data_IF_225965318844
#
_entry.id   IF_225965318844
#
_cell.length_a   1.000
_cell.length_b   1.000
_cell.length_c   1.000
_cell.angle_alpha   90.00
_cell.angle_beta   90.00
_cell.angle_gamma   90.00
#
_symmetry.space_group_name_H-M   'P 1'
#
loop_
_entity.id
_entity.type
_entity.pdbx_description
1 polymer ?
#
# COMPACT_ATOMS: atom_id res chain seq x y z
N UNK A 1 22.62 -1.14 0.81
CA UNK A 1 23.14 -1.71 2.33
C UNK A 1 22.34 -3.54 2.50
N UNK A 2 22.81 -3.99 3.24
CA UNK A 2 22.53 -5.36 2.86
C UNK A 2 20.86 -5.74 3.55
N UNK A 3 20.09 -6.48 2.74
CA UNK A 3 19.14 -6.74 3.20
C UNK A 3 18.75 -7.12 4.83
N UNK A 4 18.15 -6.78 5.44
CA UNK A 4 17.80 -7.07 7.18
C UNK A 4 17.38 -8.35 7.03
N UNK A 5 17.54 -9.10 8.00
CA UNK A 5 17.37 -10.91 8.21
C UNK A 5 15.23 -10.69 8.43
N UNK A 6 14.89 -11.90 7.60
CA UNK A 6 13.75 -11.77 7.49
C UNK A 6 13.20 -11.08 6.12
N UNK A 7 14.10 -11.08 4.84
CA UNK A 7 13.62 -9.89 4.15
C UNK A 7 14.15 -10.75 2.64
N UNK A 8 13.81 -10.72 2.00
CA UNK A 8 14.38 -10.99 0.32
C UNK A 8 15.84 -10.96 0.30
N UNK A 9 16.51 -12.49 0.18
CA UNK A 9 17.98 -12.26 0.36
C UNK A 9 18.53 -12.20 1.39
N UNK A 10 17.64 -12.33 2.27
CA UNK A 10 18.63 -12.71 3.90
C UNK A 10 17.69 -13.47 4.78
N UNK A 11 17.12 -14.16 4.16
CA UNK A 11 16.50 -15.82 4.91
C UNK A 11 17.36 -17.03 5.17
N UNK A 12 16.37 -17.48 6.79
CA UNK A 12 17.44 -18.67 7.34
C UNK A 12 16.50 -19.72 6.27
N UNK A 13 17.04 -21.17 6.49
CA UNK A 13 16.57 -21.63 6.12
C UNK A 13 15.09 -22.17 6.54
N UNK A 14 14.36 -22.24 7.44
CA UNK A 14 13.36 -22.28 8.30
C UNK A 14 12.21 -21.22 7.44
N UNK A 15 13.19 -19.71 7.87
CA UNK A 15 11.86 -18.81 7.03
C UNK A 15 11.99 -19.48 5.28
N UNK A 16 12.93 -19.61 5.06
CA UNK A 16 12.34 -20.06 3.29
C UNK A 16 11.60 -20.99 3.24
N UNK A 17 12.01 -22.25 4.08
CA UNK A 17 10.74 -23.13 4.13
C UNK A 17 9.20 -22.26 4.84
N UNK A 18 9.39 -21.45 5.30
CA UNK A 18 7.64 -21.13 5.54
C UNK A 18 7.43 -20.04 4.19
N UNK A 19 8.38 -19.86 3.71
CA UNK A 19 7.75 -18.84 2.44
C UNK A 19 7.84 -19.81 1.38
N UNK A 20 7.98 -21.06 1.56
CA UNK A 20 7.32 -22.33 0.27
C UNK A 20 5.84 -22.94 1.09
N UNK A 21 5.99 -22.61 2.42
CA UNK A 21 4.41 -23.35 3.15
C UNK A 21 3.61 -22.37 2.59
N UNK A 22 3.67 -21.09 2.99
CA UNK A 22 2.76 -19.60 2.48
C UNK A 22 3.01 -19.84 1.26
N UNK A 23 3.60 -19.96 -0.18
CA UNK A 23 3.17 -19.93 -1.45
C UNK A 23 2.39 -21.14 -1.39
N UNK A 24 2.73 -21.88 -1.13
CA UNK A 24 1.89 -23.38 -1.33
C UNK A 24 0.15 -23.24 -0.85
N UNK A 25 0.06 -22.59 0.32
CA UNK A 25 -1.07 -22.04 1.12
C UNK A 25 -2.26 -20.97 -0.11
N UNK A 26 -1.20 -20.29 -0.44
CA UNK A 26 -1.36 -19.39 -1.17
C UNK A 26 -2.11 -19.50 -2.40
N UNK A 27 -1.21 -20.37 -3.51
CA UNK A 27 -1.71 -21.16 -4.71
C UNK A 27 -2.81 -21.96 -4.27
N UNK A 28 -3.35 -22.32 -3.74
CA UNK A 28 -4.46 -23.60 -3.07
C UNK A 28 -5.78 -22.62 -2.97
N UNK A 29 -5.47 -21.40 -2.46
CA UNK A 29 -6.66 -20.65 -2.29
C UNK A 29 -6.65 -20.28 -3.68
N UNK A 30 -5.55 -19.51 -4.75
CA UNK A 30 -6.02 -19.19 -6.07
C UNK A 30 -6.46 -20.59 -6.92
N UNK A 31 -6.45 -21.67 -6.23
CA UNK A 31 -7.41 -23.10 -7.17
C UNK A 31 -6.03 -23.51 -8.15
N UNK A 32 -4.90 -23.09 -7.92
CA UNK A 32 -3.79 -23.41 -8.34
C UNK A 32 -3.23 -25.12 -7.81
N UNK A 33 -3.89 -26.04 -8.56
CA UNK A 33 -3.09 -27.98 -7.68
C UNK A 33 -2.07 -28.56 -8.13
N UNK A 34 -1.29 -27.59 -9.45
CA UNK A 34 -0.41 -28.05 -9.49
C UNK A 34 0.64 -27.43 -10.69
N UNK A 35 1.28 -27.61 -11.30
CA UNK A 35 2.23 -27.12 -11.98
C UNK A 35 1.84 -27.01 -13.86
N UNK A 36 1.08 -27.86 -14.14
CA UNK A 36 0.02 -27.87 -15.78
C UNK A 36 -1.23 -27.27 -15.61
N UNK A 37 -1.47 -26.76 -14.25
CA UNK A 37 -3.21 -26.03 -13.88
C UNK A 37 -2.30 -23.93 -13.97
N UNK A 38 -0.99 -24.27 -13.33
CA UNK A 38 -0.47 -23.10 -13.40
C UNK A 38 -0.62 -22.54 -14.76
N UNK A 39 0.00 -23.45 -15.93
CA UNK A 39 0.22 -23.19 -16.89
C UNK A 39 -0.90 -22.85 -18.04
N UNK A 40 -1.92 -23.43 -17.78
CA UNK A 40 -3.17 -23.70 -18.17
C UNK A 40 -4.29 -22.52 -18.06
N UNK A 41 -4.08 -22.03 -16.87
CA UNK A 41 -5.17 -20.98 -16.45
C UNK A 41 -5.35 -19.24 -16.93
N UNK A 42 -5.80 -18.89 -17.30
CA UNK A 42 -5.73 -17.65 -17.45
C UNK A 42 -5.89 -16.64 -16.35
N UNK A 43 -4.79 -15.81 -16.06
CA UNK A 43 -5.35 -14.45 -15.03
C UNK A 43 -6.50 -13.70 -15.95
N UNK A 44 -7.72 -13.62 -14.99
CA UNK A 44 -8.96 -12.69 -16.03
C UNK A 44 -8.05 -11.50 -15.82
N UNK A 45 -8.40 -10.91 -16.98
CA UNK A 45 -8.07 -9.32 -17.06
C UNK A 45 -8.69 -8.75 -16.26
N UNK A 46 -8.17 -7.22 -15.64
CA UNK A 46 -9.29 -7.04 -14.56
C UNK A 46 -9.61 -6.12 -14.86
N UNK A 47 -10.32 -5.83 -16.14
CA UNK A 47 -11.24 -5.51 -17.06
C UNK A 47 -12.81 -5.99 -16.71
N UNK A 48 -13.98 -4.81 -16.28
CA UNK A 48 -15.36 -5.27 -16.09
C UNK A 48 -15.73 -6.05 -14.16
N UNK A 49 -15.15 -6.00 -13.37
CA UNK A 49 -15.97 -6.35 -12.07
C UNK A 49 -17.38 -5.25 -12.26
N UNK A 50 -18.11 -5.11 -13.00
CA UNK A 50 -19.16 -4.76 -12.89
C UNK A 50 -20.08 -5.18 -14.34
N UNK A 51 -20.55 -5.99 -13.42
CA UNK A 51 -22.35 -6.36 -14.23
C UNK A 51 -22.81 -7.02 -13.37
N UNK A 52 -24.21 -6.85 -12.95
CA UNK A 52 -25.13 -6.98 -12.07
C UNK A 52 -25.02 -8.75 -11.65
N UNK A 53 -25.26 -8.06 -10.52
CA UNK A 53 -25.52 -9.97 -9.55
C UNK A 53 -27.06 -10.11 -9.81
N UNK A 54 -27.50 -11.29 -11.16
CA UNK A 54 -29.11 -11.23 -10.87
C UNK A 54 -29.23 -12.70 -10.60
N UNK A 55 -29.91 -12.98 -9.59
CA UNK A 55 -30.33 -14.07 -8.87
C UNK A 55 -31.11 -15.14 -9.61
N UNK A 56 -30.67 -16.12 -9.89
CA UNK A 56 -31.18 -17.37 -10.42
C UNK A 56 -30.59 -18.54 -10.21
N UNK A 57 -31.06 -19.29 -9.32
CA UNK A 57 -30.77 -20.11 -8.34
C UNK A 57 -30.22 -21.50 -9.54
N UNK A 58 -29.00 -22.51 -9.19
CA UNK A 58 -29.29 -23.91 -9.32
C UNK A 58 -27.93 -24.26 -8.59
N UNK A 59 -28.47 -25.45 -7.71
CA UNK A 59 -27.79 -26.17 -6.92
C UNK A 59 -26.95 -26.97 -7.80
N UNK A 60 -25.12 -27.13 -6.91
CA UNK A 60 -25.03 -28.83 -7.05
C UNK A 60 -23.82 -28.45 -5.92
N UNK A 61 -23.73 -29.90 -5.41
CA UNK A 61 -22.70 -30.52 -4.66
C UNK A 61 -21.20 -29.59 -4.10
N UNK A 62 -21.69 -29.30 -2.23
CA UNK A 62 -20.88 -28.86 -1.22
C UNK A 62 -19.68 -30.24 -1.25
N UNK A 63 -18.42 -30.15 -1.73
CA UNK A 63 -17.37 -30.52 -0.71
C UNK A 63 -17.21 -30.21 0.46
N UNK A 64 -17.45 -30.08 1.96
CA UNK A 64 -17.12 -29.98 2.90
C UNK A 64 -15.58 -30.00 3.34
N UNK A 65 -14.59 -28.51 3.62
CA UNK A 65 -13.36 -28.87 3.92
C UNK A 65 -13.53 -29.15 5.49
N UNK A 66 -13.06 -29.99 6.13
CA UNK A 66 -13.11 -29.78 7.31
C UNK A 66 -11.50 -29.95 8.11
N UNK A 67 -10.98 -28.91 8.90
CA UNK A 67 -9.62 -28.87 9.18
C UNK A 67 -10.08 -28.16 10.72
N UNK A 68 -10.74 -28.25 12.06
CA UNK A 68 -10.46 -28.03 12.97
C UNK A 68 -10.93 -29.81 14.06
N UNK A 69 -9.47 -30.34 14.45
CA UNK A 69 -9.71 -31.02 16.00
C UNK A 69 -9.18 -30.80 16.26
N UNK A 70 -9.63 -29.94 17.32
CA UNK A 70 -9.44 -29.82 18.98
C UNK A 70 -9.32 -31.09 19.73
N UNK A 71 -8.05 -31.55 19.94
CA UNK A 71 -7.63 -32.35 21.11
C UNK A 71 -8.58 -31.65 22.81
N UNK A 72 -8.73 -32.51 23.72
CA UNK A 72 -9.93 -32.49 24.44
C UNK A 72 -9.24 -33.61 25.36
N UNK A 73 -8.26 -33.15 26.40
CA UNK A 73 -7.89 -34.29 27.89
C UNK A 73 -9.16 -33.90 28.88
N UNK A 74 -9.17 -34.67 29.62
CA UNK A 74 -10.07 -34.99 30.55
C UNK A 74 -9.28 -35.39 31.69
N UNK A 75 -8.82 -34.66 33.17
CA UNK A 75 -8.74 -35.21 34.36
C UNK A 75 -9.52 -34.21 34.86
N UNK A 76 -10.23 -35.30 36.24
CA UNK A 76 -11.26 -34.31 37.15
C UNK A 76 -10.55 -34.17 38.41
N UNK A 77 -11.21 -32.95 39.54
CA UNK A 77 -11.30 -33.14 40.71
C UNK A 77 -12.00 -31.67 41.54
N UNK A 78 -12.78 -31.42 41.41
CA UNK A 78 -13.53 -30.81 42.58
C UNK A 78 -12.83 -29.80 43.47
N UNK A 79 -13.85 -28.73 43.86
CA UNK A 79 -13.45 -27.34 44.85
C UNK A 79 -14.53 -26.22 44.68
N UNK A 80 -15.73 -26.02 44.99
CA UNK A 80 -16.18 -24.55 45.61
C UNK A 80 -16.13 -23.63 44.78
N UNK A 81 -17.77 -23.04 44.48
CA UNK A 81 -18.52 -21.78 43.51
C UNK A 81 -17.93 -20.16 44.78
N UNK A 82 -17.64 -19.32 43.47
CA UNK A 82 -17.43 -18.41 43.66
C UNK A 82 -18.17 -17.57 42.21
N UNK A 83 -18.63 -16.51 42.01
CA UNK A 83 -19.30 -16.38 40.69
C UNK A 83 -18.20 -15.19 40.07
N UNK A 84 -17.61 -16.15 39.28
CA UNK A 84 -16.33 -15.49 37.76
C UNK A 84 -16.96 -15.82 36.88
N UNK A 85 -17.14 -14.24 35.92
CA UNK A 85 -17.13 -13.50 34.80
C UNK A 85 -17.54 -14.28 33.91
N UNK A 86 -17.91 -14.40 33.06
CA UNK A 86 -18.45 -15.19 31.47
C UNK A 86 -17.35 -14.81 31.23
N UNK A 87 -16.81 -15.91 30.32
CA UNK A 87 -15.49 -16.11 29.71
C UNK A 87 -15.67 -16.39 28.06
N UNK A 88 -16.53 -15.50 27.59
CA UNK A 88 -16.67 -15.15 26.35
C UNK A 88 -15.78 -14.40 25.67
N UNK A 89 -15.41 -13.23 26.90
CA UNK A 89 -14.55 -11.94 26.03
C UNK A 89 -12.98 -11.96 25.92
N UNK A 90 -12.31 -12.97 25.57
CA UNK A 90 -10.96 -13.86 24.77
C UNK A 90 -11.23 -13.42 23.84
N UNK A 91 -11.80 -11.88 23.34
CA UNK A 91 -10.69 -11.39 21.80
C UNK A 91 -9.06 -12.28 21.90
N UNK A 92 -8.94 -13.21 20.91
CA UNK A 92 -7.84 -13.52 20.69
C UNK A 92 -7.20 -11.82 20.34
N UNK A 93 -6.18 -11.81 20.82
CA UNK A 93 -4.95 -10.08 20.74
C UNK A 93 -4.30 -9.90 19.50
N UNK A 94 -4.45 -11.48 18.57
CA UNK A 94 -4.02 -11.36 17.30
C UNK A 94 -5.30 -11.37 16.37
N UNK A 95 -6.45 -11.00 16.52
CA UNK A 95 -7.85 -11.10 15.50
C UNK A 95 -8.19 -9.08 15.94
N UNK A 96 -7.21 -8.26 16.00
CA UNK A 96 -8.27 -6.99 16.71
C UNK A 96 -8.63 -6.53 15.13
N UNK A 97 -8.91 -6.79 13.99
CA UNK A 97 -9.60 -6.09 12.86
C UNK A 97 -10.47 -7.48 12.81
N UNK A 98 -10.73 -8.98 13.41
CA UNK A 98 -11.88 -9.04 12.75
C UNK A 98 -12.06 -10.39 11.31
N UNK A 99 -10.46 -10.70 11.29
CA UNK A 99 -9.77 -10.84 9.99
C UNK A 99 -10.37 -12.11 9.63
N UNK A 100 -10.44 -13.25 10.87
CA UNK A 100 -10.67 -14.60 10.74
C UNK A 100 -12.33 -15.09 10.37
N UNK A 101 -13.17 -13.84 10.97
CA UNK A 101 -14.24 -14.02 10.60
C UNK A 101 -14.93 -13.37 8.88
N UNK A 102 -14.23 -12.33 8.65
CA UNK A 102 -14.14 -11.83 7.06
C UNK A 102 -13.09 -13.27 5.83
N UNK A 103 -12.42 -13.87 6.24
CA UNK A 103 -11.64 -14.85 5.94
C UNK A 103 -13.00 -16.19 5.58
N UNK A 104 -13.27 -16.24 6.43
CA UNK A 104 -14.47 -17.58 6.27
C UNK A 104 -15.37 -16.92 5.39
N UNK A 105 -15.89 -15.75 5.09
CA UNK A 105 -17.19 -14.87 4.18
C UNK A 105 -16.06 -14.94 2.82
N UNK A 106 -15.13 -14.46 2.58
CA UNK A 106 -14.10 -14.48 1.26
C UNK A 106 -14.04 -15.47 0.99
N UNK A 107 -14.01 -16.56 1.31
CA UNK A 107 -13.57 -18.01 0.91
C UNK A 107 -15.12 -18.58 0.34
N UNK A 108 -16.14 -18.09 1.04
CA UNK A 108 -17.57 -18.58 0.33
C UNK A 108 -18.07 -17.34 -0.40
N UNK A 109 -17.79 -16.07 -0.81
CA UNK A 109 -18.16 -15.60 -1.99
C UNK A 109 -17.28 -15.09 -3.12
N UNK A 110 -16.35 -15.32 -3.03
CA UNK A 110 -14.96 -15.08 -4.15
C UNK A 110 -14.67 -16.09 -4.82
N UNK A 111 -14.60 -16.27 -6.02
CA UNK A 111 -13.76 -17.44 -6.61
C UNK A 111 -11.93 -17.37 -6.30
N UNK A 112 -11.63 -18.36 -6.72
CA UNK A 112 -9.89 -18.95 -6.61
C UNK A 112 -9.37 -17.99 -7.70
N UNK A 113 -9.60 -17.95 -8.67
CA UNK A 113 -9.50 -16.97 -10.23
C UNK A 113 -9.32 -15.06 -9.56
N UNK A 114 -10.68 -14.55 -8.85
CA UNK A 114 -10.84 -13.70 -8.62
C UNK A 114 -9.36 -12.88 -7.65
N UNK A 115 -9.37 -14.20 -6.22
CA UNK A 115 -8.15 -13.94 -5.38
C UNK A 115 -7.04 -13.85 -6.21
N UNK A 116 -6.82 -14.48 -7.12
CA UNK A 116 -5.31 -14.54 -7.92
C UNK A 116 -5.53 -13.15 -8.56
N UNK A 117 -6.05 -12.77 -9.42
CA UNK A 117 -6.33 -11.33 -10.04
C UNK A 117 -6.04 -10.41 -9.13
N UNK A 118 -6.96 -10.38 -7.68
CA UNK A 118 -6.31 -9.18 -7.14
C UNK A 118 -4.89 -9.19 -6.20
N UNK A 119 -4.35 -10.64 -6.17
CA UNK A 119 -2.67 -10.43 -5.83
C UNK A 119 -2.19 -10.29 -6.63
N UNK A 120 -2.43 -10.47 -7.70
CA UNK A 120 -1.12 -10.29 -9.38
C UNK A 120 -1.38 -8.90 -9.32
N UNK A 121 -2.53 -7.86 -9.13
CA UNK A 121 -2.43 -6.77 -9.36
C UNK A 121 -2.15 -5.58 -8.31
N UNK A 122 -1.96 -6.64 -6.94
CA UNK A 122 -1.23 -5.74 -5.83
C UNK A 122 -0.15 -5.83 -5.73
N UNK A 123 0.95 -6.48 -6.57
CA UNK A 123 1.83 -7.09 -6.63
C UNK A 123 2.52 -5.92 -7.42
N UNK A 124 2.08 -5.03 -8.56
CA UNK A 124 2.63 -4.08 -9.07
C UNK A 124 3.96 -4.62 -9.72
N UNK A 125 4.80 -3.55 -9.28
CA UNK A 125 6.71 -3.55 -9.33
C UNK A 125 7.06 -4.03 -8.03
N UNK A 126 6.50 -4.88 -7.00
CA UNK A 126 7.06 -5.47 -6.16
C UNK A 126 7.69 -6.72 -6.79
N UNK A 127 8.73 -7.65 -5.74
CA UNK A 127 8.85 -8.75 -6.34
C UNK A 127 7.60 -9.54 -5.35
N UNK A 128 7.33 -10.81 -5.84
CA UNK A 128 6.27 -11.56 -5.54
C UNK A 128 6.43 -12.17 -4.29
N UNK A 129 7.70 -12.76 -3.91
CA UNK A 129 8.18 -13.17 -2.33
C UNK A 129 8.29 -12.09 -1.81
N UNK A 130 8.73 -11.13 -1.61
CA UNK A 130 8.74 -9.78 -1.07
C UNK A 130 7.44 -9.38 -0.24
N UNK A 131 6.52 -9.33 -1.24
CA UNK A 131 4.76 -8.99 -0.89
C UNK A 131 4.70 -9.84 -0.04
N UNK A 132 4.81 -11.55 0.10
CA UNK A 132 4.51 -12.52 0.83
C UNK A 132 5.04 -12.36 2.15
N UNK A 133 6.43 -11.91 2.31
CA UNK A 133 7.01 -11.89 3.15
C UNK A 133 6.84 -10.95 4.65
N UNK A 134 5.99 -9.83 3.84
CA UNK A 134 5.62 -9.04 4.71
C UNK A 134 4.77 -9.23 5.67
N UNK A 135 3.54 -9.95 4.61
CA UNK A 135 2.89 -10.56 6.07
C UNK A 135 3.05 -12.14 6.75
N UNK A 136 3.85 -12.88 6.26
CA UNK A 136 4.88 -13.95 7.23
C UNK A 136 5.33 -12.95 8.09
N UNK A 137 6.41 -12.29 8.17
CA UNK A 137 6.79 -11.25 9.47
C UNK A 137 5.87 -10.66 10.05
N UNK A 138 4.95 -10.18 9.79
CA UNK A 138 3.61 -9.15 10.52
C UNK A 138 2.90 -10.12 11.48
N UNK A 139 2.94 -11.55 10.79
CA UNK A 139 2.27 -12.56 12.09
C UNK A 139 3.29 -13.53 12.43
N UNK A 140 4.70 -13.03 12.61
CA UNK A 140 5.41 -13.91 13.18
C UNK A 140 6.14 -15.42 12.64
N UNK A 141 6.21 -15.50 11.54
CA UNK A 141 5.91 -16.25 10.93
C UNK A 141 4.93 -17.85 10.98
N UNK A 142 3.68 -17.43 11.71
CA UNK A 142 2.29 -18.39 11.14
C UNK A 142 2.16 -17.96 9.96
N UNK A 143 1.74 -19.44 9.10
CA UNK A 143 1.58 -19.15 8.10
C UNK A 143 0.02 -18.76 7.81
N UNK A 144 -0.75 -19.51 8.58
CA UNK A 144 -1.88 -19.42 8.50
C UNK A 144 -2.68 -18.00 9.00
N UNK A 145 -2.24 -17.42 10.35
CA UNK A 145 -2.43 -16.19 10.27
C UNK A 145 -1.83 -15.05 8.93
N UNK A 146 -0.83 -15.31 8.39
CA UNK A 146 -0.36 -14.54 7.01
C UNK A 146 -1.43 -14.59 6.25
N UNK A 147 -1.97 -16.13 5.58
CA UNK A 147 -3.14 -16.07 4.86
C UNK A 147 -4.23 -15.29 5.11
N UNK A 148 -4.43 -15.62 6.31
CA UNK A 148 -5.99 -14.73 6.70
C UNK A 148 -5.59 -13.10 6.29
N UNK A 149 -4.46 -12.65 6.83
CA UNK A 149 -4.68 -11.06 6.69
C UNK A 149 -3.92 -10.79 5.46
N UNK A 150 -3.50 -11.55 4.86
CA UNK A 150 -3.50 -11.33 2.97
C UNK A 150 -5.14 -11.74 2.44
N UNK A 151 -5.60 -12.25 2.80
CA UNK A 151 -6.96 -12.54 2.10
C UNK A 151 -7.88 -11.17 2.28
N UNK A 152 -8.07 -10.60 3.70
CA UNK A 152 -8.72 -9.75 4.05
C UNK A 152 -8.24 -8.65 3.29
N UNK A 153 -6.75 -8.61 3.13
CA UNK A 153 -6.07 -7.48 2.93
C UNK A 153 -6.41 -7.32 1.33
N UNK A 154 -6.74 -8.16 0.64
CA UNK A 154 -7.23 -8.53 -0.85
C UNK A 154 -8.67 -8.24 -1.05
N UNK A 155 -9.75 -8.15 -0.40
CA UNK A 155 -10.78 -7.71 -0.07
C UNK A 155 -11.08 -6.28 -0.04
N UNK A 156 -10.27 -5.74 1.00
CA UNK A 156 -10.24 -4.79 1.35
C UNK A 156 -9.95 -3.35 0.21
N UNK A 157 -9.10 -3.68 -0.50
CA UNK A 157 -8.13 -3.22 -1.60
C UNK A 157 -9.20 -3.14 -2.61
N UNK A 158 -9.92 -4.26 -3.19
CA UNK A 158 -10.75 -4.69 -4.07
C UNK A 158 -11.98 -4.04 -3.89
N UNK A 159 -12.38 -3.91 -2.59
CA UNK A 159 -14.51 -4.25 -3.01
C UNK A 159 -14.60 -3.11 -1.48
N UNK A 160 -13.37 -2.83 -0.79
CA UNK A 160 -13.85 -1.44 0.20
C UNK A 160 -13.21 -0.35 -0.04
N UNK A 161 -11.77 -0.39 -0.76
CA UNK A 161 -11.25 0.72 -0.72
C UNK A 161 -11.18 0.82 -2.23
N UNK A 162 -11.51 0.35 -3.15
CA UNK A 162 -11.23 0.28 -4.53
C UNK A 162 -9.51 1.06 -4.84
N UNK A 163 -9.00 0.58 -4.65
CA UNK A 163 -7.61 0.81 -4.51
C UNK A 163 -7.26 0.44 -6.13
N UNK A 164 -7.42 -0.06 -6.72
CA UNK A 164 -6.70 -0.24 -7.91
C UNK A 164 -7.82 0.52 -9.20
N UNK A 165 -9.41 0.06 -9.20
CA UNK A 165 -10.09 0.59 -10.24
C UNK A 165 -10.26 2.03 -9.48
N UNK A 166 -10.42 2.82 -8.55
CA UNK A 166 -10.54 4.36 -8.21
C UNK A 166 -9.18 5.20 -8.20
N UNK A 167 -8.98 4.35 -7.05
CA UNK A 167 -7.77 5.56 -6.13
C UNK A 167 -6.38 5.94 -7.25
N UNK A 168 -5.79 4.91 -7.52
CA UNK A 168 -4.66 4.62 -8.11
C UNK A 168 -5.26 5.20 -9.80
N UNK A 169 -6.39 4.41 -10.33
CA UNK A 169 -7.03 4.62 -11.77
C UNK A 169 -7.40 5.59 -11.97
N UNK A 170 -7.94 6.48 -11.03
CA UNK A 170 -8.60 8.25 -11.32
C UNK A 170 -7.66 8.85 -10.86
N UNK A 171 -6.85 8.96 -9.88
CA UNK A 171 -6.09 9.43 -9.38
C UNK A 171 -6.13 11.32 -9.13
N UNK A 172 -5.15 11.91 -9.50
CA UNK A 172 -5.03 13.36 -9.40
C UNK A 172 -6.19 13.77 -10.71
N UNK A 173 -6.05 13.27 -12.13
CA UNK A 173 -7.02 13.35 -13.32
C UNK A 173 -8.46 13.15 -12.81
N UNK A 174 -8.74 12.12 -12.38
CA UNK A 174 -10.37 12.09 -11.97
C UNK A 174 -10.58 12.98 -10.96
N UNK A 175 -9.76 12.68 -10.43
CA UNK A 175 -10.17 14.19 -8.27
C UNK A 175 -10.34 15.70 -9.33
N UNK A 176 -9.46 15.97 -10.46
CA UNK A 176 -9.77 17.19 -11.17
C UNK A 176 -11.33 17.21 -11.81
N UNK A 177 -11.71 16.02 -12.45
CA UNK A 177 -13.08 15.80 -13.42
C UNK A 177 -13.81 16.09 -12.15
N UNK A 178 -13.85 15.19 -10.98
CA UNK A 178 -14.91 15.26 -9.64
C UNK A 178 -15.39 16.49 -9.18
N UNK A 179 -13.95 17.14 -9.23
CA UNK A 179 -14.01 18.81 -8.74
C UNK A 179 -14.96 20.23 -9.58
N UNK A 180 -15.48 19.12 -11.03
CA UNK A 180 -16.33 20.26 -11.81
C UNK A 180 -17.75 19.35 -11.72
N UNK A 181 -17.80 18.65 -11.06
CA UNK A 181 -19.06 17.78 -11.06
C UNK A 181 -20.12 18.57 -10.92
N UNK A 182 -21.66 18.18 -11.37
CA UNK A 182 -23.03 18.91 -11.02
C UNK A 182 -23.25 18.39 -9.90
N UNK A 183 -22.78 16.70 -9.86
CA UNK A 183 -22.95 16.58 -8.83
C UNK A 183 -22.65 16.38 -7.10
N UNK A 184 -22.97 17.73 -5.83
CA UNK A 184 -22.13 18.13 -4.84
C UNK A 184 -21.61 17.72 -3.82
N UNK A 185 -21.97 16.34 -4.24
CA UNK A 185 -21.32 15.20 -3.17
C UNK A 185 -20.04 14.73 -3.77
N UNK A 186 -19.83 14.79 -5.25
CA UNK A 186 -18.65 14.06 -5.97
C UNK A 186 -18.38 15.39 -6.30
N UNK A 187 -18.63 17.08 -6.37
CA UNK A 187 -18.11 18.00 -6.50
C UNK A 187 -17.25 18.18 -5.28
N UNK A 188 -17.48 18.31 -4.25
CA UNK A 188 -16.83 18.31 -3.10
C UNK A 188 -15.81 16.96 -2.44
N UNK A 189 -15.93 15.90 -2.91
CA UNK A 189 -14.82 15.03 -2.63
C UNK A 189 -14.04 15.25 -3.45
N UNK A 190 -13.72 15.59 -4.72
CA UNK A 190 -12.94 16.16 -5.73
C UNK A 190 -12.12 17.29 -5.58
N UNK A 191 -12.90 18.14 -4.93
CA UNK A 191 -12.44 19.36 -4.49
C UNK A 191 -11.38 19.31 -2.83
N UNK A 192 -12.01 18.35 -2.04
CA UNK A 192 -11.40 17.69 -1.02
C UNK A 192 -10.40 17.43 -1.36
N UNK A 193 -10.21 16.36 -2.18
CA UNK A 193 -8.99 15.70 -2.41
C UNK A 193 -7.99 16.73 -3.17
N UNK A 194 -8.38 17.39 -3.52
CA UNK A 194 -7.45 18.38 -4.86
C UNK A 194 -6.65 19.42 -3.47
N UNK A 195 -7.79 20.09 -2.51
CA UNK A 195 -7.04 21.21 -1.50
C UNK A 195 -6.10 20.34 -0.52
N UNK A 196 -6.03 18.81 -0.45
CA UNK A 196 -5.01 18.42 0.25
C UNK A 196 -3.34 18.49 -0.87
N UNK A 197 -3.52 18.12 -2.03
CA UNK A 197 -2.31 18.53 -2.79
C UNK A 197 -1.89 19.55 -2.72
N UNK A 198 -2.76 20.48 -3.16
CA UNK A 198 -2.51 22.23 -3.42
C UNK A 198 -1.81 22.68 -2.31
N UNK A 199 -2.39 22.46 -1.09
CA UNK A 199 -1.94 22.90 0.49
C UNK A 199 -0.48 22.16 0.56
N UNK A 200 -0.30 21.50 0.15
CA UNK A 200 0.98 20.56 0.72
C UNK A 200 0.94 19.63 2.04
N UNK A 201 -0.39 19.17 2.07
CA UNK A 201 -0.92 18.56 3.40
C UNK A 201 0.62 17.34 3.21
N UNK A 202 0.20 17.18 2.93
CA UNK A 202 1.37 15.86 2.39
C UNK A 202 2.27 15.71 1.63
N UNK A 203 2.92 15.26 1.18
CA UNK A 203 4.08 15.26 -0.33
C UNK A 203 5.55 14.19 0.57
N UNK A 204 6.44 13.38 -0.67
CA UNK A 204 7.55 12.91 -0.65
C UNK A 204 8.34 13.97 -1.55
N UNK A 205 9.13 13.73 -0.31
CA UNK A 205 10.64 14.39 -0.95
C UNK A 205 12.06 13.66 -0.10
N UNK A 206 13.07 13.27 -1.37
CA UNK A 206 14.17 12.71 -0.50
C UNK A 206 14.04 11.35 0.12
N UNK A 207 15.04 10.95 0.98
CA UNK A 207 15.10 9.73 1.37
C UNK A 207 15.71 10.15 3.05
N UNK A 208 15.48 8.84 4.10
CA UNK A 208 16.18 9.14 4.99
C UNK A 208 17.84 8.30 4.71
N UNK A 209 18.34 8.26 6.05
CA UNK A 209 19.43 7.38 6.39
C UNK A 209 19.82 6.26 5.80
N UNK A 210 18.78 5.46 5.98
CA UNK A 210 18.43 3.78 5.75
C UNK A 210 17.79 4.16 4.18
N UNK A 211 17.61 4.84 3.10
CA UNK A 211 17.21 5.04 1.42
C UNK A 211 15.71 4.82 2.10
N UNK A 212 14.60 4.84 2.69
CA UNK A 212 13.34 5.05 2.79
C UNK A 212 12.99 6.11 2.40
N UNK A 213 12.15 5.99 1.40
CA UNK A 213 11.52 7.53 0.93
C UNK A 213 10.76 8.25 1.82
N UNK A 214 10.78 9.39 2.44
CA UNK A 214 9.83 10.09 3.34
C UNK A 214 8.80 10.65 2.70
N UNK A 215 7.49 10.76 3.74
CA UNK A 215 6.99 11.27 3.82
C UNK A 215 6.02 11.87 4.89
N UNK A 216 6.60 13.34 4.22
CA UNK A 216 5.90 14.86 5.19
C UNK A 216 4.74 14.92 5.45
N UNK A 217 3.88 15.44 6.22
CA UNK A 217 2.95 15.27 6.66
C UNK A 217 2.46 16.46 7.80
N UNK A 218 2.13 17.61 6.75
CA UNK A 218 2.25 18.95 7.88
C UNK A 218 1.04 19.11 8.69
N UNK A 219 0.94 18.94 9.96
CA UNK A 219 -0.50 18.75 10.79
C UNK A 219 -1.03 19.90 11.15
N UNK A 220 -0.61 21.07 10.99
CA UNK A 220 -0.98 22.25 10.84
C UNK A 220 -1.84 23.04 9.83
N UNK A 221 -1.68 21.78 8.98
CA UNK A 221 -2.74 21.93 7.77
C UNK A 221 -3.92 21.18 7.17
N UNK A 222 -4.06 20.67 8.76
CA UNK A 222 -5.46 19.32 9.25
C UNK A 222 -6.34 20.50 9.92
N UNK A 223 -7.43 20.47 10.02
CA UNK A 223 -8.74 20.70 10.79
C UNK A 223 -10.11 19.71 10.22
N UNK A 224 -10.50 19.06 11.56
CA UNK A 224 -11.46 18.28 11.69
C UNK A 224 -13.23 18.71 11.25
N UNK A 225 -13.43 17.91 10.00
CA UNK A 225 -14.72 18.23 9.27
C UNK A 225 -14.58 19.43 8.06
N UNK A 226 -13.38 19.85 7.69
CA UNK A 226 -13.64 20.24 6.65
C UNK A 226 -13.22 19.37 5.35
N UNK A 227 -12.61 18.34 5.38
CA UNK A 227 -12.78 16.77 4.34
C UNK A 227 -13.90 16.00 4.63
N UNK A 228 -14.26 15.71 3.62
CA UNK A 228 -15.47 14.08 3.98
C UNK A 228 -14.40 13.29 4.67
N UNK A 229 -14.94 12.09 5.32
CA UNK A 229 -13.76 10.99 6.03
C UNK A 229 -13.70 9.94 4.56
N UNK A 230 -14.40 10.02 4.19
CA UNK A 230 -14.17 9.37 2.27
C UNK A 230 -12.85 9.77 1.67
N UNK A 231 -12.75 11.26 1.49
CA UNK A 231 -11.60 11.98 0.76
C UNK A 231 -10.34 11.89 1.30
N UNK A 232 -10.62 12.24 3.00
CA UNK A 232 -9.16 11.40 3.89
C UNK A 232 -8.96 10.53 3.71
N UNK A 233 -9.50 9.53 3.91
CA UNK A 233 -9.12 8.03 3.55
C UNK A 233 -8.66 8.00 2.17
N UNK A 234 -9.17 7.87 0.70
CA UNK A 234 -9.24 8.14 -0.38
C UNK A 234 -7.25 8.68 -0.70
N UNK A 235 -7.70 10.00 -0.27
CA UNK A 235 -6.17 10.62 -0.18
C UNK A 235 -4.70 10.07 0.75
N UNK A 236 -5.47 9.07 1.67
CA UNK A 236 -4.44 8.64 2.24
C UNK A 236 -3.84 7.53 1.40
N UNK A 237 -4.70 6.73 1.54
CA UNK A 237 -4.33 5.24 0.50
C UNK A 237 -3.39 5.90 -0.93
N UNK A 238 -4.33 6.96 -1.60
CA UNK A 238 -3.36 7.48 -2.51
C UNK A 238 -1.76 7.55 -2.35
N UNK A 239 -1.82 8.80 -1.30
CA UNK A 239 0.12 8.58 -1.27
C UNK A 239 0.49 7.55 -0.25
N UNK A 240 0.08 6.30 -0.13
CA UNK A 240 0.53 5.33 0.45
C UNK A 240 1.11 4.62 -0.81
N UNK A 241 0.68 4.94 -1.90
CA UNK A 241 0.15 4.03 -3.18
C UNK A 241 1.35 4.71 -3.96
N UNK A 242 1.19 5.72 -4.10
CA UNK A 242 2.34 6.84 -4.46
C UNK A 242 3.51 6.65 -3.74
N UNK A 243 3.69 6.78 -2.31
CA UNK A 243 5.00 5.95 -1.93
C UNK A 243 5.60 4.78 -2.12
N UNK A 244 4.76 3.98 -2.71
CA UNK A 244 5.10 2.13 -2.89
C UNK A 244 5.83 2.75 -4.50
N UNK A 245 5.17 3.26 -4.97
CA UNK A 245 6.00 3.77 -6.21
C UNK A 245 7.58 3.75 -6.55
N UNK A 246 7.80 4.49 -5.20
CA UNK A 246 9.26 5.21 -5.16
C UNK A 246 10.12 3.74 -4.19
N UNK A 247 9.75 2.91 -3.50
CA UNK A 247 10.98 1.76 -2.55
C UNK A 247 11.64 1.02 -4.11
N UNK A 248 12.87 0.95 -3.67
CA UNK A 248 14.17 0.49 -4.12
C UNK A 248 14.44 -0.60 -3.56
N UNK A 249 14.30 -2.02 -4.09
CA UNK A 249 15.30 -2.97 -3.24
C UNK A 249 16.43 -2.51 -2.67
N UNK A 250 17.11 -3.03 -1.58
CA UNK A 250 16.60 -3.91 -0.44
C UNK A 250 15.20 -3.11 0.32
N UNK A 251 15.21 -1.51 -0.20
CA UNK A 251 14.31 -0.98 1.40
C UNK A 251 12.78 -1.26 0.75
N UNK A 252 12.17 -1.61 1.46
CA UNK A 252 10.51 -2.33 1.54
C UNK A 252 10.18 -1.05 2.45
N UNK A 253 10.46 -0.01 3.33
CA UNK A 253 9.45 0.77 4.33
C UNK A 253 9.68 1.95 3.72
N UNK A 254 9.07 3.28 4.17
CA UNK A 254 9.20 4.61 4.18
C UNK A 254 9.16 5.04 5.25
N UNK A 255 9.56 5.91 5.50
CA UNK A 255 9.86 7.20 7.06
C UNK A 255 8.67 8.42 6.83
N UNK A 256 7.90 7.99 7.99
CA UNK A 256 6.84 9.24 7.65
C UNK A 256 7.76 10.49 8.81
N UNK A 257 7.28 11.89 8.35
CA UNK A 257 7.90 12.86 9.24
C UNK A 257 6.51 13.31 9.73
N UNK A 258 5.52 13.47 10.39
CA UNK A 258 4.65 14.36 11.37
C UNK A 258 5.07 15.73 11.88
N UNK A 259 5.48 16.79 10.62
CA UNK A 259 5.55 17.96 10.75
C UNK A 259 4.65 19.07 12.51
N UNK A 260 4.87 18.73 13.31
CA UNK A 260 3.82 19.03 14.33
C UNK A 260 4.18 20.84 14.59
N UNK A 261 4.87 21.73 13.54
CA UNK A 261 5.23 23.09 13.72
C UNK A 261 3.72 23.61 13.79
N UNK A 262 3.80 25.05 14.77
CA UNK A 262 2.43 25.41 14.64
C UNK A 262 0.96 24.33 15.03
N UNK A 263 1.39 22.96 15.98
CA UNK A 263 0.08 22.32 15.86
C UNK A 263 -0.87 23.25 17.09
N UNK A 264 -1.74 22.92 17.15
CA UNK A 264 -2.82 23.35 18.29
C UNK A 264 -4.31 22.18 18.12
N UNK A 265 -4.67 22.35 19.05
CA UNK A 265 -6.06 21.12 18.85
C UNK A 265 -6.87 21.17 17.99
N UNK A 266 -7.03 22.19 17.78
CA UNK A 266 -7.90 22.36 16.25
C UNK A 266 -7.58 21.57 14.95
N UNK A 267 -6.06 21.09 14.88
CA UNK A 267 -5.69 20.41 14.04
C UNK A 267 -5.83 18.60 14.60
N UNK A 268 -6.20 18.40 15.81
CA UNK A 268 -6.26 17.60 16.37
C UNK A 268 -7.57 16.57 15.33
N UNK A 269 -7.51 15.30 15.04
CA UNK A 269 -8.71 14.70 14.19
C UNK A 269 -8.37 13.13 14.65
N UNK A 270 -8.71 12.46 15.55
CA UNK A 270 -8.64 11.01 15.53
C UNK A 270 -9.14 10.05 14.39
N UNK A 271 -10.09 10.69 13.67
CA UNK A 271 -10.52 9.76 12.73
C UNK A 271 -9.42 9.07 11.66
N UNK A 272 -8.84 10.12 11.05
CA UNK A 272 -7.56 10.18 10.35
C UNK A 272 -6.76 8.90 10.64
N UNK A 273 -6.50 9.32 12.17
CA UNK A 273 -5.21 8.61 12.97
C UNK A 273 -5.71 7.43 12.81
N UNK A 274 -6.65 6.56 13.36
CA UNK A 274 -7.27 5.89 13.76
C UNK A 274 -7.34 4.97 12.42
N UNK A 275 -7.63 5.59 10.87
CA UNK A 275 -7.47 4.84 9.66
C UNK A 275 -6.45 4.79 9.52
N UNK A 276 -5.29 5.55 9.80
CA UNK A 276 -4.29 5.40 9.29
C UNK A 276 -3.31 4.39 10.20
N UNK A 277 -3.68 3.85 11.56
CA UNK A 277 -3.00 2.91 12.05
C UNK A 277 -3.66 1.78 11.76
N UNK A 278 -5.01 1.68 11.34
CA UNK A 278 -5.75 0.22 10.77
C UNK A 278 -5.24 -0.29 10.07
N UNK A 279 -4.85 0.94 8.47
CA UNK A 279 -3.88 0.61 7.34
C UNK A 279 -2.79 -0.03 7.89
N UNK A 280 -1.93 0.48 8.50
CA UNK A 280 -0.54 0.03 8.59
C UNK A 280 -0.36 -1.05 9.37
N UNK A 281 -1.37 -1.22 10.27
CA UNK A 281 -1.10 -3.30 10.91
C UNK A 281 -2.41 -3.83 10.61
N UNK A 282 -3.41 -3.60 9.53
CA UNK A 282 -4.38 -4.56 9.04
C UNK A 282 -3.89 -4.39 6.74
N UNK A 283 -3.65 -3.71 6.68
CA UNK A 283 -3.64 -3.69 5.37
C UNK A 283 -2.34 -3.39 4.51
N UNK A 284 -1.34 -2.95 5.08
CA UNK A 284 0.04 -2.68 4.68
C UNK A 284 1.17 -3.16 5.57
N UNK A 285 0.67 -4.49 5.88
CA UNK A 285 2.02 -4.82 7.04
C UNK A 285 3.75 -4.65 6.26
N UNK A 286 4.17 -4.25 7.81
CA UNK A 286 5.62 -4.07 7.21
C UNK A 286 5.81 -2.94 6.21
N UNK A 287 5.46 -2.03 6.13
CA UNK A 287 5.68 -0.88 5.14
C UNK A 287 6.04 0.11 5.27
N UNK A 288 5.65 0.11 6.78
CA UNK A 288 6.19 1.42 7.74
C UNK A 288 7.66 1.32 8.30
N UNK A 289 8.57 2.02 8.12
CA UNK A 289 9.77 1.91 8.98
C UNK A 289 10.51 2.76 9.79
N UNK A 290 10.15 4.04 10.05
CA UNK A 290 10.27 5.01 11.02
C UNK A 290 9.19 5.96 10.85
N UNK A 291 8.50 6.62 12.16
CA UNK A 291 7.40 7.82 12.15
C UNK A 291 8.23 9.09 12.74
N UNK A 292 8.60 10.01 12.13
CA UNK A 292 9.32 11.18 13.22
C UNK A 292 7.91 12.09 13.33
N UNK A 293 7.65 12.21 14.48
CA UNK A 293 7.16 13.30 15.33
C UNK A 293 7.68 14.34 15.55
N UNK A 294 8.02 15.57 14.64
CA UNK A 294 9.17 16.50 15.10
C UNK A 294 8.05 17.64 15.59
N UNK A 295 8.38 18.43 16.40
CA UNK A 295 8.07 19.52 17.30
C UNK A 295 6.82 19.25 17.89
N UNK A 296 6.74 18.30 18.61
CA UNK A 296 5.26 18.20 19.29
C UNK A 296 5.50 19.05 20.38
N UNK A 297 4.21 19.82 20.80
CA UNK A 297 4.25 20.73 21.52
C UNK A 297 4.04 19.57 23.18
N UNK A 298 3.57 20.17 23.82
CA UNK A 298 3.76 19.49 25.21
C UNK A 298 2.48 18.63 25.62
N UNK A 299 1.28 19.36 25.06
CA UNK A 299 0.09 18.89 25.21
C UNK A 299 0.24 17.31 24.56
N UNK A 300 0.65 17.46 23.37
CA UNK A 300 0.66 16.15 22.31
C UNK A 300 1.23 15.11 23.36
N UNK A 301 1.75 15.27 24.52
CA UNK A 301 1.89 13.99 25.27
C UNK A 301 1.11 13.20 25.67
N UNK A 302 -0.22 14.32 26.33
CA UNK A 302 -1.08 12.85 26.66
C UNK A 302 -1.76 12.39 25.27
N UNK A 303 -1.83 13.32 24.27
CA UNK A 303 -2.96 12.77 23.13
C UNK A 303 -1.91 11.61 23.04
N UNK A 304 -0.74 12.17 22.64
CA UNK A 304 0.09 10.23 22.48
C UNK A 304 -0.21 9.45 23.45
N UNK A 305 0.07 9.63 24.54
CA UNK A 305 -0.61 8.31 25.62
C UNK A 305 -1.88 7.63 25.13
N UNK A 306 -2.99 8.21 24.26
CA UNK A 306 -4.32 7.82 23.88
C UNK A 306 -3.66 6.98 22.61
N UNK A 307 -2.91 7.75 21.92
CA UNK A 307 -2.75 7.09 20.31
C UNK A 307 -1.43 5.97 20.86
N UNK A 308 -0.93 5.97 22.00
CA UNK A 308 -0.23 4.63 21.57
C UNK A 308 -0.61 3.59 22.56
N UNK A 309 -1.92 4.00 23.26
CA UNK A 309 -3.04 2.52 23.66
C UNK A 309 -3.73 2.01 22.31
N UNK A 310 -3.61 2.73 21.43
CA UNK A 310 -4.13 1.83 19.97
C UNK A 310 -3.30 0.99 19.12
N UNK A 311 -1.82 1.44 19.13
CA UNK A 311 -1.30 0.76 18.66
C UNK A 311 -1.03 -0.23 18.97
N UNK A 312 -0.44 -1.53 18.14
CA UNK A 312 0.51 -2.38 18.53
C UNK A 312 1.57 -2.13 18.51
N UNK A 313 2.57 -3.32 19.83
CA UNK A 313 3.66 -2.64 20.08
C UNK A 313 5.19 -2.20 19.16
N UNK A 314 4.51 -3.11 18.13
CA UNK A 314 5.75 -3.11 16.90
C UNK A 314 5.70 -1.83 15.95
N UNK A 315 4.16 -1.12 15.51
CA UNK A 315 4.31 0.03 15.05
C UNK A 315 4.48 1.40 16.24
N UNK A 316 4.16 0.74 17.42
CA UNK A 316 4.11 1.92 18.50
C UNK A 316 6.09 1.83 18.67
N UNK A 317 6.82 0.96 18.64
CA UNK A 317 8.40 1.02 18.72
C UNK A 317 8.78 1.41 17.70
N UNK A 318 7.91 1.73 16.10
CA UNK A 318 8.80 2.48 15.29
C UNK A 318 8.66 4.61 15.22
N UNK A 319 7.86 4.88 16.45
CA UNK A 319 7.64 6.56 16.56
C UNK A 319 9.08 6.73 17.22
N UNK A 320 9.33 7.78 16.81
CA UNK A 320 10.37 8.74 17.31
C UNK A 320 10.17 10.03 17.44
N UNK A 321 10.15 10.72 18.94
CA UNK A 321 10.28 12.25 18.87
C UNK A 321 11.46 12.84 18.52
N UNK A 322 10.91 14.46 18.06
CA UNK A 322 12.34 14.56 17.33
C UNK A 322 12.12 16.57 17.69
N UNK A 323 12.98 17.35 18.32
CA UNK A 323 13.00 18.56 18.91
C UNK A 323 12.74 19.63 17.94
N UNK A 324 14.00 19.18 17.22
CA UNK A 324 15.18 20.18 16.90
C UNK A 324 15.51 19.64 15.31
N UNK A 325 16.42 20.15 14.20
CA UNK A 325 17.35 19.92 13.70
C UNK A 325 18.24 18.59 13.62
N UNK A 326 18.56 19.08 14.84
CA UNK A 326 20.07 17.81 15.07
C UNK A 326 19.28 16.28 15.86
N UNK A 327 18.12 16.50 16.03
CA UNK A 327 17.42 15.18 16.29
C UNK A 327 16.76 14.47 15.18
N UNK A 328 16.60 15.35 14.20
CA UNK A 328 15.82 14.64 12.79
C UNK A 328 17.30 14.46 12.23
N UNK A 329 18.33 15.04 12.28
CA UNK A 329 19.62 14.44 11.09
C UNK A 329 19.90 13.16 11.97
N UNK A 330 19.78 12.64 12.84
CA UNK A 330 19.97 11.15 13.68
C UNK A 330 19.12 10.22 12.48
N UNK A 331 18.15 10.99 11.98
CA UNK A 331 17.31 9.96 10.93
C UNK A 331 17.95 10.32 9.39
N UNK A 332 17.95 11.70 9.27
CA UNK A 332 17.88 12.57 7.66
C UNK A 332 18.98 13.07 7.52
N UNK A 333 19.91 12.96 6.66
CA UNK A 333 21.01 13.30 6.37
C UNK A 333 20.62 15.33 6.47
N UNK A 334 21.29 16.31 7.00
CA UNK A 334 21.19 17.24 6.85
C UNK A 334 20.94 18.80 6.32
N UNK A 335 22.03 18.31 5.06
CA UNK A 335 21.81 18.31 3.74
C UNK A 335 20.62 17.92 2.34
N UNK A 336 19.67 17.01 3.88
CA UNK A 336 18.07 16.32 2.79
C UNK A 336 16.98 17.15 3.64
N UNK A 337 17.14 17.89 4.97
CA UNK A 337 16.37 18.43 5.66
C UNK A 337 15.62 20.02 5.28
N UNK A 338 14.16 19.70 5.01
CA UNK A 338 14.34 20.73 4.02
C UNK A 338 14.56 22.19 5.04
N UNK A 339 14.17 23.47 4.50
CA UNK A 339 14.53 24.40 5.13
C UNK A 339 13.19 24.41 6.07
N UNK A 340 12.01 24.53 5.89
CA UNK A 340 10.71 24.45 6.88
C UNK A 340 11.30 24.07 7.98
N UNK A 341 12.09 22.81 8.27
CA UNK A 341 12.10 22.32 9.19
C UNK A 341 13.24 22.19 9.80
N UNK A 342 13.99 23.52 9.21
CA UNK A 342 15.36 24.00 10.22
C UNK A 342 16.36 23.39 10.10
N UNK A 343 16.45 22.37 7.91
CA UNK A 343 17.61 21.74 7.64
C UNK A 343 18.48 22.88 6.36
N UNK A 344 19.09 22.10 6.05
CA UNK A 344 20.31 23.02 4.75
C UNK A 344 19.38 23.14 3.70
N UNK A 345 18.54 21.72 3.47
CA UNK A 345 17.69 21.71 1.91
C UNK A 345 16.98 23.13 1.63
N UNK A 346 17.35 23.78 0.53
CA UNK A 346 16.36 24.51 0.23
C UNK A 346 15.49 24.01 -1.29
N UNK A 347 14.34 23.90 -0.49
CA UNK A 347 13.14 22.79 -1.47
C UNK A 347 11.92 23.45 -0.73
N UNK A 348 11.08 23.50 -1.69
CA UNK A 348 9.60 23.89 -1.08
C UNK A 348 8.78 23.35 -2.02
N UNK A 349 8.04 22.72 -1.59
CA UNK A 349 6.67 21.66 -2.14
C UNK A 349 5.89 22.80 -2.95
N UNK A 350 5.76 22.44 -4.19
CA UNK A 350 4.80 23.22 -5.01
C UNK A 350 4.10 22.70 -6.13
N UNK A 351 2.99 22.41 -5.40
CA UNK A 351 1.94 21.63 -6.75
C UNK A 351 1.60 22.29 -7.86
N UNK A 352 1.78 21.20 -9.27
CA UNK A 352 1.82 21.46 -10.36
C UNK A 352 0.57 20.56 -10.63
N UNK A 353 -0.64 21.57 -11.27
CA UNK A 353 -2.10 20.89 -11.38
C UNK A 353 -1.64 19.91 -12.99
N UNK A 354 -2.74 18.68 -12.63
CA UNK A 354 -3.24 17.77 -13.84
C UNK A 354 -3.14 18.54 -15.40
N UNK A 355 -2.31 18.25 -15.82
CA UNK A 355 -2.48 18.66 -17.71
C UNK A 355 -3.50 18.32 -18.62
N UNK A 356 -4.32 18.99 -19.21
CA UNK A 356 -5.12 18.12 -20.36
C UNK A 356 -4.27 17.21 -21.05
N UNK A 357 -4.74 15.79 -21.49
CA UNK A 357 -4.63 14.78 -21.87
C UNK A 357 -3.16 13.70 -21.57
N UNK A 358 -2.64 14.43 -20.62
CA UNK A 358 -1.92 13.70 -19.88
C UNK A 358 -2.21 12.28 -19.49
N UNK A 359 -3.02 11.88 -19.10
CA UNK A 359 -4.11 10.48 -19.19
C UNK A 359 -4.45 9.80 -20.36
N UNK A 360 -4.37 10.60 -21.91
CA UNK A 360 -5.17 9.94 -22.75
C UNK A 360 -4.61 8.10 -22.94
N UNK A 361 -3.29 8.18 -23.23
CA UNK A 361 -2.70 6.78 -23.11
C UNK A 361 -3.69 5.44 -22.34
N UNK A 362 -4.43 6.15 -21.40
CA UNK A 362 -4.77 5.08 -20.73
C UNK A 362 -6.52 4.87 -21.23
N UNK A 363 -6.90 4.92 -22.14
CA UNK A 363 -8.39 4.82 -23.08
C UNK A 363 -7.25 3.99 -24.40
N UNK A 364 -6.21 3.73 -24.22
CA UNK A 364 -5.67 2.57 -25.25
C UNK A 364 -6.08 1.55 -24.94
N UNK A 365 -6.94 0.57 -25.11
CA UNK A 365 -7.38 -0.48 -24.80
C UNK A 365 -6.66 -1.45 -25.60
N UNK A 366 -6.01 -1.67 -27.12
CA UNK A 366 -5.58 -2.82 -27.44
C UNK A 366 -4.09 -2.58 -26.72
N UNK A 367 -3.19 -1.46 -26.82
CA UNK A 367 -1.87 -1.80 -26.29
C UNK A 367 -1.76 -2.00 -24.74
N UNK A 368 -2.72 -1.41 -24.42
CA UNK A 368 -2.77 -2.19 -22.84
C UNK A 368 -2.92 -3.80 -22.68
N UNK A 369 -4.02 -4.15 -23.50
CA UNK A 369 -4.38 -5.44 -23.71
C UNK A 369 -3.39 -6.49 -24.00
N UNK A 370 -2.55 -5.75 -24.58
CA UNK A 370 -0.50 -6.60 -25.37
C UNK A 370 0.04 -6.72 -24.68
N UNK A 371 0.41 -5.59 -23.49
CA UNK A 371 1.09 -5.59 -22.25
C UNK A 371 0.90 -6.18 -21.07
N UNK A 372 -0.72 -6.15 -20.76
CA UNK A 372 -1.13 -7.25 -20.16
C UNK A 372 -1.21 -8.59 -20.08
N UNK A 373 -1.10 -9.17 -21.65
CA UNK A 373 -0.88 -10.17 -22.21
C UNK A 373 0.60 -11.05 -21.71
N UNK A 374 1.23 -10.27 -21.88
CA UNK A 374 2.67 -10.27 -21.95
C UNK A 374 3.01 -10.57 -19.96
N UNK A 375 2.39 -9.73 -19.39
CA UNK A 375 2.34 -9.51 -18.28
C UNK A 375 1.79 -11.29 -17.15
N UNK A 376 0.92 -11.94 -17.88
CA UNK A 376 0.04 -13.15 -17.62
C UNK A 376 0.72 -14.01 -18.21
N UNK A 377 1.59 -13.84 -18.79
CA UNK A 377 2.18 -14.85 -19.71
C UNK A 377 3.26 -14.95 -18.52
N UNK A 378 4.02 -14.06 -17.86
CA UNK A 378 5.23 -13.66 -16.97
C UNK A 378 4.68 -14.29 -15.57
N UNK A 379 3.52 -14.14 -15.36
CA UNK A 379 2.70 -14.42 -13.98
C UNK A 379 2.63 -16.05 -13.95
N UNK A 380 2.18 -16.54 -15.20
CA UNK A 380 1.91 -18.07 -15.28
C UNK A 380 3.32 -18.78 -14.87
N UNK A 381 4.31 -18.18 -15.76
CA UNK A 381 5.99 -18.99 -15.79
C UNK A 381 6.14 -18.93 -13.78
N UNK A 382 6.10 -17.46 -13.46
CA UNK A 382 6.83 -17.52 -12.36
C UNK A 382 5.56 -18.57 -11.30
N UNK A 383 4.69 -18.21 -11.82
CA UNK A 383 3.17 -19.71 -10.65
C UNK A 383 4.06 -21.13 -10.91
N UNK A 384 3.98 -21.82 -11.97
CA UNK A 384 4.98 -22.93 -12.74
C UNK A 384 6.27 -23.40 -11.83
N UNK A 385 7.03 -21.81 -11.88
CA UNK A 385 8.48 -22.25 -11.58
C UNK A 385 8.17 -22.07 -10.04
N UNK A 386 7.38 -21.56 -9.18
CA UNK A 386 7.46 -21.75 -8.14
C UNK A 386 6.81 -23.26 -7.38
N UNK A 387 5.61 -23.68 -8.30
CA UNK A 387 5.55 -25.21 -7.82
C UNK A 387 6.61 -26.03 -7.73
N UNK A 388 7.15 -26.11 -8.55
CA UNK A 388 8.69 -26.49 -8.92
C UNK A 388 9.62 -26.37 -7.77
N UNK A 389 9.93 -25.34 -7.89
CA UNK A 389 10.59 -24.89 -6.35
C UNK A 389 10.55 -25.66 -5.24
N UNK A 390 8.93 -25.48 -5.05
CA UNK A 390 8.22 -25.60 -4.00
C UNK A 390 8.47 -27.57 -3.66
N UNK A 391 8.26 -28.14 -5.03
CA UNK A 391 8.09 -29.74 -4.95
C UNK A 391 9.69 -30.44 -4.83
N UNK A 392 11.00 -29.34 -4.72
CA UNK A 392 12.59 -29.34 -4.86
C UNK A 392 12.57 -29.29 -3.23
N UNK A 393 11.72 -28.88 -2.90
CA UNK A 393 12.85 -28.50 -1.64
C UNK A 393 14.21 -28.00 -1.32
N UNK A 394 15.41 -28.70 -0.95
CA UNK A 394 16.60 -27.56 -0.31
C UNK A 394 16.70 -28.20 -1.52
N UNK A 395 18.45 -28.12 -2.12
CA UNK A 395 19.37 -28.11 -2.50
C UNK A 395 19.90 -27.66 -4.08
N UNK A 396 21.10 -27.80 -5.07
CA UNK A 396 21.36 -27.02 -6.06
C UNK A 396 19.96 -27.23 -6.84
N UNK A 397 19.49 -28.01 -7.26
CA UNK A 397 17.87 -27.86 -8.36
C UNK A 397 17.46 -26.63 -7.62
N UNK A 398 17.24 -26.54 -6.02
CA UNK A 398 16.03 -25.66 -5.92
C UNK A 398 16.27 -24.23 -5.87
N UNK A 399 17.66 -23.91 -5.40
CA UNK A 399 18.61 -22.88 -5.71
C UNK A 399 19.09 -22.22 -6.86
N UNK A 400 18.59 -22.70 -7.85
CA UNK A 400 18.42 -22.85 -9.49
C UNK A 400 17.46 -22.25 -9.70
N UNK A 401 16.24 -22.72 -9.49
CA UNK A 401 14.68 -22.34 -9.86
C UNK A 401 14.76 -20.99 -8.99
N UNK A 402 14.99 -20.92 -7.95
CA UNK A 402 14.69 -19.84 -6.94
C UNK A 402 15.31 -18.47 -7.93
N UNK A 403 17.05 -18.54 -7.91
CA UNK A 403 17.60 -17.76 -9.16
C UNK A 403 16.81 -17.10 -10.49
N UNK A 404 16.03 -18.21 -11.16
CA UNK A 404 15.03 -18.28 -12.62
C UNK A 404 14.42 -17.69 -11.82
N UNK A 405 13.40 -17.53 -10.79
CA UNK A 405 11.84 -17.20 -10.25
C UNK A 405 12.63 -15.78 -9.65
N UNK A 406 13.64 -15.53 -9.55
CA UNK A 406 13.93 -14.06 -8.80
C UNK A 406 14.48 -12.78 -10.29
N UNK A 407 14.93 -14.12 -11.53
CA UNK A 407 15.52 -13.48 -12.97
C UNK A 407 13.41 -12.82 -13.62
N UNK A 408 12.45 -13.90 -13.41
CA UNK A 408 11.06 -13.51 -13.77
C UNK A 408 10.12 -12.39 -13.07
N UNK A 409 10.54 -12.38 -11.91
CA UNK A 409 10.41 -11.09 -10.60
C UNK A 409 10.63 -9.66 -11.16
N UNK A 410 11.93 -9.93 -11.82
CA UNK A 410 12.45 -8.40 -12.44
C UNK A 410 11.50 -8.22 -13.86
N UNK A 411 11.77 -9.14 -14.37
CA UNK A 411 11.01 -9.14 -15.76
C UNK A 411 9.24 -8.10 -15.43
N UNK A 412 8.69 -8.88 -14.34
CA UNK A 412 7.53 -8.50 -14.13
C UNK A 412 7.46 -6.92 -13.27
N UNK A 413 8.13 -6.71 -13.18
CA UNK A 413 8.73 -5.27 -12.35
C UNK A 413 9.02 -4.74 -14.00
N UNK A 414 9.80 -4.93 -14.75
CA UNK A 414 9.91 -4.09 -16.44
C UNK A 414 8.77 -4.02 -16.63
N UNK A 415 7.70 -4.74 -16.80
CA UNK A 415 6.71 -5.01 -17.38
C UNK A 415 5.67 -3.73 -16.94
N UNK A 416 5.19 -4.30 -15.19
CA UNK A 416 4.65 -3.56 -15.16
C UNK A 416 4.87 -1.92 -14.96
N UNK A 417 6.47 -1.68 -15.42
CA UNK A 417 6.76 -0.36 -16.17
C UNK A 417 6.27 0.16 -17.16
N UNK A 418 5.99 -0.81 -18.26
CA UNK A 418 5.50 -0.99 -19.54
C UNK A 418 3.66 -0.44 -19.34
N UNK A 419 3.20 -0.96 -18.46
CA UNK A 419 1.45 -1.20 -18.28
C UNK A 419 1.50 0.38 -17.52
N UNK A 420 2.43 0.87 -16.80
CA UNK A 420 1.95 1.70 -15.85
C UNK A 420 1.11 2.43 -16.12
N UNK A 421 1.33 3.26 -17.65
CA UNK A 421 1.05 4.56 -18.57
C UNK A 421 -0.79 4.07 -19.06
N UNK A 422 -1.08 2.86 -18.79
CA UNK A 422 -2.37 2.24 -19.18
C UNK A 422 -3.08 2.18 -17.97
N UNK A 423 -3.13 2.26 -16.77
CA UNK A 423 -3.83 1.60 -15.40
C UNK A 423 -3.38 2.61 -14.49
N UNK A 424 -2.70 3.71 -14.40
CA UNK A 424 -2.70 4.01 -13.14
C UNK A 424 -2.37 6.00 -14.40
N UNK A 425 -3.39 6.85 -13.06
CA UNK A 425 -3.17 8.25 -13.77
C UNK A 425 -1.90 8.89 -12.85
N UNK A 426 -1.70 9.85 -13.84
CA UNK A 426 -0.17 10.66 -13.57
C UNK A 426 -0.58 11.38 -12.49
N UNK A 427 0.62 11.63 -11.44
CA UNK A 427 0.53 12.05 -10.38
C UNK A 427 1.79 13.08 -10.38
N UNK A 428 1.66 14.20 -9.54
CA UNK A 428 2.61 15.52 -9.52
C UNK A 428 3.91 14.62 -9.30
N UNK A 429 4.12 13.61 -9.10
CA UNK A 429 5.36 12.95 -8.94
C UNK A 429 5.96 12.53 -10.15
N UNK A 430 5.37 12.29 -11.54
CA UNK A 430 5.08 12.13 -12.62
C UNK A 430 5.63 13.74 -13.27
N UNK A 431 4.88 14.69 -13.42
CA UNK A 431 4.76 15.77 -13.86
C UNK A 431 6.09 16.77 -13.20
N UNK A 432 6.87 16.17 -11.80
CA UNK A 432 7.86 16.71 -11.58
C UNK A 432 9.27 16.20 -11.81
N UNK A 433 9.03 14.51 -12.80
CA UNK A 433 9.94 13.57 -13.19
C UNK A 433 10.57 13.30 -11.73
N UNK A 434 10.03 13.26 -11.04
CA UNK A 434 10.44 12.32 -9.66
C UNK A 434 10.08 11.18 -9.59
N UNK A 435 9.15 10.77 -10.66
CA UNK A 435 8.54 9.31 -11.14
C UNK A 435 9.01 9.45 -12.43
N UNK A 436 10.09 8.54 -13.26
CA UNK A 436 10.01 8.20 -14.32
C UNK A 436 9.39 7.19 -14.91
N UNK A 437 9.18 7.40 -16.30
CA UNK A 437 8.18 6.26 -17.41
C UNK A 437 8.87 4.70 -17.18
N UNK A 438 10.23 4.60 -17.20
CA UNK A 438 10.47 3.52 -16.58
C UNK A 438 10.77 2.85 -15.04
N UNK A 439 10.30 3.76 -14.39
CA UNK A 439 10.51 3.42 -12.36
C UNK A 439 11.68 4.20 -12.18
N UNK A 440 12.34 4.26 -12.56
CA UNK A 440 13.62 5.71 -12.12
C UNK A 440 13.11 6.69 -11.43
N UNK A 441 13.43 6.62 -9.94
CA UNK A 441 13.34 8.01 -8.97
C UNK A 441 14.46 8.82 -8.95
N UNK A 442 14.07 9.98 -8.75
CA UNK A 442 14.91 11.15 -8.87
C UNK A 442 14.25 12.04 -7.85
N UNK A 443 14.23 11.80 -6.48
CA UNK A 443 14.12 12.70 -5.50
C UNK A 443 14.13 14.40 -5.83
N UNK A 444 15.48 14.83 -6.47
CA UNK A 444 15.80 15.92 -7.05
C UNK A 444 16.12 16.03 -8.64
N UNK A 445 14.76 16.19 -9.18
CA UNK A 445 14.83 16.35 -10.79
C UNK A 445 15.63 17.74 -10.78
N UNK A 446 15.96 17.60 -11.97
CA UNK A 446 16.99 18.79 -12.48
C UNK A 446 15.49 20.20 -12.18
N UNK A 447 15.57 21.06 -11.62
CA UNK A 447 14.24 22.28 -11.80
C UNK A 447 14.79 22.77 -13.38
N UNK A 448 13.25 22.58 -13.81
CA UNK A 448 12.99 22.67 -15.19
C UNK A 448 14.01 24.41 -15.31
N UNK A 449 14.80 24.82 -15.66
CA UNK A 449 15.55 26.32 -15.42
C UNK A 449 14.16 26.71 -16.80
N UNK A 450 14.40 28.32 -16.22
CA UNK A 450 13.20 28.84 -16.89
C UNK A 450 13.73 29.25 -18.06
N UNK A 451 13.95 27.99 -19.19
CA UNK A 451 14.22 28.17 -20.46
C UNK A 451 13.00 28.87 -21.66
N UNK A 452 12.64 29.87 -21.52
CA UNK A 452 12.10 31.21 -22.36
C UNK A 452 10.89 30.21 -23.09
N UNK A 453 9.59 30.35 -21.84
CA UNK A 453 8.46 30.35 -22.35
C UNK A 453 8.53 31.43 -23.41
N UNK A 454 8.08 31.18 -24.78
CA UNK A 454 8.04 31.72 -26.12
C UNK A 454 6.48 31.92 -26.34
N UNK A 455 5.95 32.51 -25.00
CA UNK A 455 4.18 32.28 -25.01
C UNK A 455 4.32 34.12 -25.30
N UNK A 456 3.44 34.93 -26.04
CA UNK A 456 3.25 36.25 -26.70
C UNK A 456 3.33 36.92 -25.18
N UNK A 457 3.80 38.11 -25.07
CA UNK A 457 3.50 38.74 -24.06
C UNK A 457 1.98 39.51 -24.69
N UNK A 458 0.91 38.94 -24.38
CA UNK A 458 -0.24 39.45 -24.56
C UNK A 458 0.09 41.66 -23.21
N UNK A 459 0.05 42.38 -24.50
CA UNK A 459 -0.10 43.50 -23.87
C UNK A 459 -1.09 44.17 -24.17
N UNK A 460 -1.00 44.59 -22.42
CA UNK A 460 -2.59 44.70 -21.56
C UNK A 460 -2.53 46.59 -21.88
N UNK A 461 -3.03 46.89 -22.94
CA UNK A 461 -3.31 48.51 -23.41
C UNK A 461 -3.63 48.90 -22.25
N UNK A 462 -3.42 50.24 -22.13
CA UNK A 462 -3.78 51.64 -20.84
C UNK A 462 -5.07 51.89 -21.41
N UNK A 463 -6.06 51.93 -22.25
CA UNK A 463 -7.24 52.78 -23.03
C UNK A 463 -8.37 52.00 -22.51
N UNK A 464 -8.86 51.43 -21.67
CA UNK A 464 -10.37 51.00 -21.21
C UNK A 464 -10.33 51.43 -19.82
N UNK A 465 -10.56 52.60 -19.53
CA UNK A 465 -11.36 53.38 -18.84
C UNK A 465 -12.08 54.29 -19.99
N UNK A 466 -13.09 54.56 -19.90
CA UNK A 466 -14.67 55.47 -19.66
C UNK A 466 -15.88 54.63 -19.51
#
# INVERSE_FOLDING_TARGET
MPAPPGHLGNLTPEQEAKLREFWTATLRVFGVEDAQHAAGTETPQTEDAVSEIDVKDKEKAKKRFGVFKRHKDKESSSGRATPTKDPSDHKDADDKYGQAKEFQEILSTQTPESLRAAFWSMVKADHPDALLLRFLRARKWDVEKALVMLVSTMRWRSQEQHVDDDVVLRGEGGALEDSKSDDPAVKKEGQDFLAQLRLGKSFLHGTDKEGRPLCFVRVRLHKGGEQTERSLERYTVYVIETTRLALRPPVETACIVFDMTNFTMANMDYTPVKFMIKIFEANYPESLGAVLVHKSPWIFQGIWKIIRGWLDPVVAGKVHFTSNVDDLEKFIPRSRIIKELDGDENWEYKYIEPVPGENDTMKEEEPRKAVEAERDAEVREYQRMTFEWISKGTGREAEKLKEERHTLARKLNDNYWKLDKYVRARTYYDRTGMIGPDGTINFYPPTASAGSSNVPKIATSADDVD
#
